data_IF_391640278162
#
_entry.id   IF_391640278162
#
_cell.length_a   1.000
_cell.length_b   1.000
_cell.length_c   1.000
_cell.angle_alpha   90.00
_cell.angle_beta   90.00
_cell.angle_gamma   90.00
#
_symmetry.space_group_name_H-M   'P 1'
#
loop_
_entity.id
_entity.type
_entity.pdbx_description
1 polymer ?
#
# COMPACT_ATOMS: atom_id res chain seq x y z
N UNK A 1 45.88 -12.74 -72.57
CA UNK A 1 46.86 -13.40 -71.12
C UNK A 1 46.00 -13.14 -70.14
N UNK A 2 45.38 -13.95 -69.64
CA UNK A 2 44.27 -13.80 -68.08
C UNK A 2 44.98 -13.43 -67.14
N UNK A 3 44.92 -12.86 -66.23
CA UNK A 3 45.53 -13.29 -64.78
C UNK A 3 44.49 -13.24 -63.88
N UNK A 4 44.34 -14.04 -63.02
CA UNK A 4 42.55 -14.50 -62.42
C UNK A 4 43.07 -14.58 -60.78
N UNK A 5 43.35 -13.59 -60.12
CA UNK A 5 43.72 -13.64 -58.80
C UNK A 5 42.93 -14.64 -58.20
N UNK A 6 42.59 -15.75 -57.85
CA UNK A 6 41.93 -16.16 -56.94
C UNK A 6 41.64 -15.26 -55.25
N UNK A 7 40.33 -15.36 -54.99
CA UNK A 7 39.54 -15.07 -54.39
C UNK A 7 39.29 -16.28 -52.84
N UNK A 8 40.23 -15.98 -52.39
CA UNK A 8 40.09 -16.94 -50.75
C UNK A 8 39.08 -16.81 -49.98
N UNK A 9 37.80 -16.84 -49.70
CA UNK A 9 36.78 -17.12 -48.88
C UNK A 9 37.50 -17.49 -47.39
N UNK A 10 37.95 -16.75 -46.52
CA UNK A 10 38.51 -16.86 -45.12
C UNK A 10 37.02 -16.85 -44.46
N UNK A 11 37.23 -18.50 -44.27
CA UNK A 11 35.96 -19.05 -43.46
C UNK A 11 36.80 -19.44 -42.18
N UNK A 12 36.56 -18.81 -40.97
CA UNK A 12 37.09 -18.84 -39.85
C UNK A 12 36.61 -17.84 -39.12
N UNK A 13 35.61 -17.31 -38.29
CA UNK A 13 35.33 -16.93 -36.69
C UNK A 13 34.02 -16.79 -36.89
N UNK A 14 33.80 -18.18 -36.59
CA UNK A 14 32.89 -18.79 -35.54
C UNK A 14 33.41 -17.95 -33.97
N UNK A 15 31.99 -17.61 -33.36
CA UNK A 15 32.72 -17.00 -32.11
C UNK A 15 32.89 -18.82 -31.16
N UNK A 16 34.05 -18.34 -31.04
CA UNK A 16 34.33 -19.69 -29.99
C UNK A 16 33.59 -19.50 -28.72
N UNK A 17 33.21 -20.52 -28.39
CA UNK A 17 32.08 -20.12 -27.37
C UNK A 17 33.77 -20.33 -26.04
N UNK A 18 33.50 -19.30 -25.04
CA UNK A 18 34.90 -19.07 -24.34
C UNK A 18 34.49 -19.66 -23.09
N UNK A 19 34.92 -20.81 -21.83
CA UNK A 19 34.05 -21.27 -21.19
C UNK A 19 34.71 -20.19 -20.23
N UNK A 20 33.83 -19.48 -19.82
CA UNK A 20 34.16 -18.27 -18.97
C UNK A 20 32.47 -17.78 -18.17
N UNK A 21 31.56 -18.35 -18.47
CA UNK A 21 30.91 -17.89 -17.69
C UNK A 21 30.13 -18.26 -16.23
N UNK A 22 30.62 -19.19 -15.76
CA UNK A 22 29.83 -19.83 -14.36
C UNK A 22 30.20 -19.08 -13.51
N UNK A 23 31.42 -18.32 -13.51
CA UNK A 23 32.03 -17.39 -12.06
C UNK A 23 30.71 -16.15 -12.47
N UNK A 24 30.63 -16.23 -13.64
CA UNK A 24 29.83 -14.60 -13.91
C UNK A 24 28.17 -15.07 -13.29
N UNK A 25 27.97 -16.08 -13.99
CA UNK A 25 26.49 -16.82 -12.96
C UNK A 25 26.72 -17.04 -11.62
N UNK A 26 27.59 -17.60 -11.08
CA UNK A 26 27.34 -17.74 -9.71
C UNK A 26 27.62 -16.92 -8.86
N UNK A 27 28.63 -15.73 -9.56
CA UNK A 27 28.66 -13.78 -8.63
C UNK A 27 27.34 -13.28 -8.58
N UNK A 28 26.43 -13.28 -10.24
CA UNK A 28 24.88 -13.43 -10.05
C UNK A 28 23.86 -13.67 -9.37
N UNK A 29 23.99 -15.23 -8.86
CA UNK A 29 23.47 -15.74 -7.89
C UNK A 29 23.62 -15.49 -6.20
N UNK A 30 24.88 -15.10 -6.06
CA UNK A 30 25.40 -15.28 -4.65
C UNK A 30 24.68 -13.62 -4.33
N UNK A 31 24.68 -12.60 -5.53
CA UNK A 31 24.78 -11.47 -5.34
C UNK A 31 22.93 -11.28 -4.81
N UNK A 32 22.56 -11.89 -5.83
CA UNK A 32 21.00 -12.12 -5.95
C UNK A 32 20.19 -12.68 -4.77
N UNK A 33 20.78 -13.62 -3.55
CA UNK A 33 20.47 -14.14 -2.62
C UNK A 33 20.75 -13.50 -1.45
N UNK A 34 22.33 -12.59 -1.63
CA UNK A 34 22.56 -11.54 -0.53
C UNK A 34 21.19 -10.62 -0.77
N UNK A 35 21.04 -9.77 -1.89
CA UNK A 35 20.15 -8.83 -1.86
C UNK A 35 18.56 -9.24 -1.41
N UNK A 36 18.43 -10.47 -1.42
CA UNK A 36 17.39 -10.95 -1.31
C UNK A 36 17.42 -11.29 0.60
N UNK A 37 17.85 -11.68 1.13
CA UNK A 37 18.11 -11.90 2.96
C UNK A 37 18.55 -10.80 3.09
N UNK A 38 19.41 -9.30 2.80
CA UNK A 38 19.33 -8.04 3.06
C UNK A 38 17.67 -7.78 2.83
N UNK A 39 16.72 -7.95 2.23
CA UNK A 39 15.13 -7.42 1.80
C UNK A 39 14.48 -8.01 3.02
N UNK A 40 14.57 -9.48 3.28
CA UNK A 40 14.07 -10.10 3.71
C UNK A 40 14.40 -9.66 5.51
N UNK A 41 15.69 -9.15 6.11
CA UNK A 41 15.70 -8.79 6.83
C UNK A 41 15.24 -7.58 7.36
N UNK A 42 15.22 -6.70 6.24
CA UNK A 42 14.93 -5.27 6.66
C UNK A 42 13.29 -4.72 6.98
N UNK A 43 12.55 -5.88 5.95
CA UNK A 43 11.02 -6.05 5.67
C UNK A 43 10.77 -6.93 7.06
N UNK A 44 11.75 -7.59 7.86
CA UNK A 44 10.90 -8.17 9.41
C UNK A 44 11.43 -7.12 10.62
N UNK A 45 12.48 -6.27 10.31
CA UNK A 45 12.78 -5.44 11.63
C UNK A 45 11.72 -4.05 11.26
N UNK A 46 11.00 -3.51 9.99
CA UNK A 46 10.34 -2.56 9.79
C UNK A 46 8.91 -3.33 9.87
N UNK A 47 8.62 -4.43 10.28
CA UNK A 47 7.17 -4.84 10.81
C UNK A 47 7.60 -4.77 12.36
N UNK A 48 8.40 -4.92 13.00
CA UNK A 48 8.29 -5.14 14.45
C UNK A 48 8.30 -4.26 15.53
N UNK A 49 8.12 -3.00 15.10
CA UNK A 49 7.01 -2.04 15.75
C UNK A 49 5.45 -2.31 15.52
N UNK A 50 4.89 -2.72 14.41
CA UNK A 50 3.63 -3.04 14.39
C UNK A 50 3.47 -4.40 15.43
N UNK A 51 3.97 -5.19 15.33
CA UNK A 51 4.29 -6.52 15.87
C UNK A 51 3.79 -6.33 17.69
N UNK A 52 4.66 -5.16 18.21
CA UNK A 52 5.20 -4.87 19.58
C UNK A 52 3.22 -4.05 19.63
N UNK A 53 3.15 -3.16 18.86
CA UNK A 53 2.18 -2.57 18.84
C UNK A 53 0.64 -3.56 18.93
N UNK A 54 0.69 -4.91 18.27
CA UNK A 54 -0.59 -5.72 18.78
C UNK A 54 -0.51 -6.01 19.92
N UNK A 55 0.64 -6.05 20.72
CA UNK A 55 0.01 -6.48 22.41
C UNK A 55 -0.11 -5.05 23.01
N UNK A 56 0.20 -4.34 22.56
CA UNK A 56 0.33 -2.68 23.45
C UNK A 56 -1.56 -2.42 23.27
N UNK A 57 -2.06 -2.90 22.00
CA UNK A 57 -3.69 -2.78 21.64
C UNK A 57 -4.60 -3.76 22.89
N UNK A 58 -4.27 -5.04 23.10
CA UNK A 58 -4.61 -6.00 23.99
C UNK A 58 -5.14 -5.12 25.57
N UNK A 59 -3.48 -4.86 25.74
CA UNK A 59 -3.69 -4.01 27.17
C UNK A 59 -3.61 -3.23 27.32
N UNK A 60 -4.42 -2.00 26.31
CA UNK A 60 -5.21 -1.08 26.02
C UNK A 60 -6.56 -1.39 26.32
N UNK A 61 -6.97 -2.16 26.03
CA UNK A 61 -8.75 -3.03 25.64
C UNK A 61 -9.14 -3.77 26.84
N UNK A 62 -7.67 -4.23 27.74
CA UNK A 62 -8.28 -4.77 29.12
C UNK A 62 -8.71 -3.74 29.94
N UNK A 63 -7.62 -2.47 29.87
CA UNK A 63 -7.21 -1.50 30.40
C UNK A 63 -8.91 -0.82 30.49
N UNK A 64 -9.43 -0.34 29.33
CA UNK A 64 -10.54 0.27 29.14
C UNK A 64 -11.51 -0.42 29.74
N UNK A 65 -11.82 -1.93 29.71
CA UNK A 65 -12.88 -2.83 30.00
C UNK A 65 -12.60 -2.85 31.62
N UNK A 66 -11.47 -2.81 32.22
CA UNK A 66 -11.63 -2.44 33.46
C UNK A 66 -12.21 -1.13 34.19
N UNK A 67 -11.57 -0.25 33.22
CA UNK A 67 -12.43 1.56 33.33
C UNK A 67 -13.76 1.55 33.02
N UNK A 68 -14.38 0.56 32.16
CA UNK A 68 -15.88 0.64 32.05
C UNK A 68 -16.51 -0.07 33.18
N UNK A 69 -16.12 -1.24 33.69
CA UNK A 69 -16.55 -1.97 34.75
C UNK A 69 -16.24 -1.01 36.10
N UNK A 70 -15.34 -0.15 36.44
CA UNK A 70 -15.30 1.16 37.52
C UNK A 70 -15.91 2.18 37.56
N UNK A 71 -16.26 2.67 36.59
CA UNK A 71 -17.24 3.48 36.10
C UNK A 71 -18.90 3.13 36.64
N UNK A 72 -19.53 1.90 36.12
CA UNK A 72 -20.14 1.33 36.67
C UNK A 72 -20.40 1.33 37.64
N UNK A 73 -19.71 0.85 38.66
CA UNK A 73 -19.63 0.89 40.56
C UNK A 73 -19.88 2.13 41.02
N UNK A 74 -18.71 3.26 40.11
CA UNK A 74 -18.85 4.81 40.89
C UNK A 74 -20.33 5.47 40.63
N UNK A 75 -20.96 4.83 39.52
CA UNK A 75 -22.49 5.51 39.24
C UNK A 75 -22.92 4.88 39.97
N UNK A 76 -22.89 3.69 40.52
CA UNK A 76 -23.89 2.89 41.15
C UNK A 76 -23.99 3.62 42.55
N UNK A 77 -22.85 4.13 42.91
CA UNK A 77 -22.83 4.51 44.18
C UNK A 77 -23.29 6.23 44.45
N UNK A 78 -24.05 7.21 43.59
CA UNK A 78 -23.95 8.49 43.08
C UNK A 78 -25.16 8.46 43.79
N UNK A 79 -25.70 9.31 44.45
CA UNK A 79 -26.51 9.58 45.24
C UNK A 79 -27.60 10.86 44.73
N UNK A 80 -26.84 11.82 44.17
CA UNK A 80 -27.22 12.27 43.72
C UNK A 80 -27.25 13.16 42.02
N UNK A 81 -28.13 13.66 41.21
CA UNK A 81 -27.81 13.97 39.46
C UNK A 81 -26.18 14.14 39.75
N UNK A 82 -25.65 15.28 40.47
CA UNK A 82 -24.27 16.51 40.06
C UNK A 82 -23.56 15.65 39.95
N UNK A 83 -23.70 14.22 41.24
CA UNK A 83 -22.52 13.63 41.10
C UNK A 83 -22.45 12.32 40.03
N UNK A 84 -23.48 11.79 38.97
CA UNK A 84 -23.45 11.24 38.47
C UNK A 84 -23.00 11.92 36.91
N UNK A 85 -22.90 13.51 36.85
CA UNK A 85 -22.70 14.27 35.86
C UNK A 85 -20.98 14.27 36.22
N UNK A 86 -20.43 14.49 37.13
CA UNK A 86 -19.06 14.44 37.53
C UNK A 86 -18.27 13.46 37.24
N UNK A 87 -19.10 12.24 37.78
CA UNK A 87 -18.26 10.87 37.06
C UNK A 87 -18.27 10.66 36.12
N UNK A 88 -19.60 10.51 35.14
CA UNK A 88 -19.36 10.89 33.93
C UNK A 88 -18.58 11.31 32.96
N UNK A 89 -18.52 12.94 33.17
CA UNK A 89 -17.10 13.58 32.62
C UNK A 89 -16.09 13.38 33.06
N UNK A 90 -15.63 13.08 34.22
CA UNK A 90 -14.13 12.43 34.27
C UNK A 90 -13.68 11.09 33.68
N UNK A 91 -14.68 10.13 33.33
CA UNK A 91 -14.52 9.07 32.22
C UNK A 91 -14.56 9.42 31.33
N UNK A 92 -15.30 9.91 30.50
CA UNK A 92 -15.02 10.25 29.18
C UNK A 92 -13.69 11.42 29.05
N UNK A 93 -13.49 12.17 29.69
CA UNK A 93 -12.22 13.01 29.96
C UNK A 93 -10.97 12.24 29.74
N UNK A 94 -11.05 11.17 30.82
CA UNK A 94 -9.80 10.23 30.59
C UNK A 94 -10.34 9.47 29.12
N UNK A 95 -11.20 9.23 29.13
CA UNK A 95 -11.20 8.30 27.88
C UNK A 95 -10.57 8.99 26.87
N UNK A 96 -11.23 10.31 26.75
CA UNK A 96 -10.74 10.87 25.47
C UNK A 96 -8.85 10.73 25.10
N UNK A 97 -8.49 11.73 26.27
CA UNK A 97 -6.69 11.22 26.83
C UNK A 97 -6.25 10.03 26.12
N UNK A 98 -6.86 9.20 27.07
CA UNK A 98 -5.97 7.48 26.87
C UNK A 98 -6.18 6.89 24.82
N UNK A 99 -7.38 7.53 24.45
CA UNK A 99 -7.63 6.97 23.07
C UNK A 99 -6.30 7.97 22.33
N UNK A 100 -6.44 9.53 22.75
CA UNK A 100 -5.39 10.19 22.04
C UNK A 100 -4.13 9.45 21.95
N UNK A 101 -3.37 9.59 23.23
CA UNK A 101 -2.17 8.41 23.24
C UNK A 101 -1.55 7.40 22.87
N UNK A 102 -2.77 6.66 22.72
CA UNK A 102 -2.92 5.17 21.89
C UNK A 102 -2.93 5.09 21.05
N UNK A 103 -3.71 6.20 20.17
CA UNK A 103 -3.84 6.48 18.87
C UNK A 103 -2.53 7.30 17.94
N UNK A 104 -2.29 8.05 18.99
CA UNK A 104 -0.60 8.26 18.75
C UNK A 104 0.63 7.50 18.60
N UNK A 105 0.66 6.36 19.60
CA UNK A 105 1.22 5.37 19.27
C UNK A 105 1.45 4.39 18.12
N UNK A 106 -0.05 4.24 17.95
CA UNK A 106 -0.28 3.34 16.35
C UNK A 106 0.24 4.19 15.57
N UNK A 107 -0.20 5.22 15.28
CA UNK A 107 0.34 6.29 14.28
C UNK A 107 1.91 6.09 14.24
N UNK A 108 2.45 6.16 15.24
CA UNK A 108 4.15 6.15 15.55
C UNK A 108 4.57 4.90 15.21
N UNK A 109 4.08 4.11 15.30
CA UNK A 109 4.63 2.39 15.16
C UNK A 109 4.24 1.90 13.75
N UNK A 110 3.26 2.40 13.04
CA UNK A 110 2.89 2.49 11.36
C UNK A 110 3.76 3.18 10.72
N UNK A 111 4.09 4.85 11.00
CA UNK A 111 5.15 5.84 10.23
C UNK A 111 6.11 5.48 10.35
N UNK A 112 7.00 4.36 11.76
CA UNK A 112 7.92 3.96 11.62
C UNK A 112 8.34 2.50 10.49
N UNK A 113 7.39 1.50 10.85
CA UNK A 113 7.22 1.25 9.63
C UNK A 113 7.39 1.26 8.14
N UNK A 114 6.75 2.12 7.88
CA UNK A 114 6.56 2.65 6.37
C UNK A 114 7.77 3.74 6.62
N UNK A 115 8.35 4.07 6.87
CA UNK A 115 9.57 4.81 6.71
C UNK A 115 11.29 3.36 6.58
N UNK A 116 10.79 2.80 7.30
CA UNK A 116 11.99 1.54 6.96
C UNK A 116 11.95 0.69 5.69
N UNK A 117 10.22 0.29 5.55
CA UNK A 117 10.08 -0.37 4.87
C UNK A 117 10.55 0.29 3.23
N UNK A 118 11.60 0.15 2.61
CA UNK A 118 11.80 0.46 1.01
C UNK A 118 10.85 0.10 0.22
N UNK A 119 10.32 1.97 -0.20
CA UNK A 119 9.07 1.56 -1.27
C UNK A 119 9.17 0.16 -1.72
N UNK A 120 7.67 -0.57 -1.57
CA UNK A 120 7.46 -1.80 -2.66
C UNK A 120 7.86 -1.63 -4.08
N UNK A 121 8.63 -1.05 -4.45
CA UNK A 121 8.81 -0.63 -5.77
C UNK A 121 8.99 -1.89 -6.45
N UNK A 122 7.91 -2.91 -6.24
CA UNK A 122 7.80 -4.34 -6.85
C UNK A 122 7.34 -3.50 -8.78
N UNK A 123 7.79 -3.65 -9.60
CA UNK A 123 7.20 -3.61 -10.47
C UNK A 123 5.49 -3.64 -10.76
N UNK A 124 4.80 -3.27 -9.89
CA UNK A 124 3.61 -3.09 -10.18
C UNK A 124 2.71 -3.59 -8.40
N UNK A 125 3.57 -2.93 -7.35
CA UNK A 125 2.57 -2.88 -6.23
C UNK A 125 2.90 -1.22 -5.83
N UNK A 126 1.76 -0.22 -6.31
CA UNK A 126 1.35 0.88 -6.00
C UNK A 126 2.29 1.96 -6.21
N UNK A 127 2.28 2.46 -7.13
CA UNK A 127 2.80 3.52 -8.08
C UNK A 127 1.70 4.58 -7.30
N UNK A 128 2.64 4.95 -6.41
CA UNK A 128 2.33 6.34 -6.27
C UNK A 128 2.80 7.38 -6.96
N UNK A 129 1.60 7.65 -7.79
CA UNK A 129 1.51 8.10 -8.89
C UNK A 129 0.12 7.99 -10.45
N UNK A 130 -0.40 7.63 -9.13
CA UNK A 130 -1.69 6.99 -10.53
C UNK A 130 -2.48 8.65 -10.23
N UNK A 131 -2.74 9.20 -11.34
CA UNK A 131 -3.85 10.40 -11.09
C UNK A 131 -5.29 10.34 -10.49
N UNK A 132 -5.68 11.30 -9.92
CA UNK A 132 -7.28 10.65 -9.30
C UNK A 132 -8.00 10.13 -10.27
N UNK A 133 -8.52 8.88 -9.56
CA UNK A 133 -9.43 8.41 -10.60
C UNK A 133 -11.10 9.68 -9.67
N UNK A 134 -11.14 9.93 -11.10
CA UNK A 134 -12.54 11.01 -11.05
C UNK A 134 -13.93 9.40 -10.84
N UNK A 135 -13.94 9.47 -9.46
CA UNK A 135 -15.23 8.51 -9.14
C UNK A 135 -16.25 8.88 -9.16
N UNK A 136 -16.44 9.87 -10.22
CA UNK A 136 -17.88 10.77 -10.52
C UNK A 136 -17.97 10.80 -11.84
N UNK A 137 -17.73 9.98 -12.36
CA UNK A 137 -18.12 9.80 -14.17
C UNK A 137 -18.83 9.25 -14.39
N UNK A 138 -20.05 9.22 -14.36
CA UNK A 138 -21.51 8.48 -14.78
C UNK A 138 -21.95 8.85 -16.03
N UNK A 139 -20.77 8.66 -17.40
CA UNK A 139 -21.16 8.26 -18.35
C UNK A 139 -21.43 7.07 -18.80
N UNK A 140 -22.72 6.17 -18.44
CA UNK A 140 -23.53 5.72 -19.24
C UNK A 140 -23.92 6.17 -20.85
N UNK A 141 -24.15 5.60 -21.48
CA UNK A 141 -23.48 4.15 -22.10
C UNK A 141 -23.42 4.89 -23.57
N UNK A 142 -22.61 3.81 -24.42
CA UNK A 142 -22.46 3.92 -26.10
C UNK A 142 -23.93 4.07 -26.50
N UNK A 143 -24.51 5.39 -27.20
CA UNK A 143 -25.78 5.48 -28.36
C UNK A 143 -25.92 6.96 -28.82
N UNK A 144 -24.75 7.53 -29.09
CA UNK A 144 -25.07 8.97 -29.53
C UNK A 144 -24.20 8.69 -31.14
N UNK A 145 -23.96 8.20 -32.22
CA UNK A 145 -23.28 8.70 -33.37
C UNK A 145 -24.10 7.82 -34.69
N UNK A 146 -25.36 7.48 -34.77
CA UNK A 146 -26.41 6.79 -35.34
C UNK A 146 -27.58 6.90 -35.36
N UNK A 147 -28.34 8.18 -35.07
CA UNK A 147 -29.55 8.47 -34.71
C UNK A 147 -29.21 9.67 -35.77
N UNK A 148 -29.23 9.64 -37.28
CA UNK A 148 -29.66 10.52 -37.81
C UNK A 148 -31.31 10.87 -37.46
N UNK A 149 -31.30 11.71 -37.15
CA UNK A 149 -32.38 13.15 -36.95
C UNK A 149 -33.22 12.79 -38.38
N UNK A 150 -34.59 12.19 -38.29
CA UNK A 150 -35.71 11.53 -39.67
C UNK A 150 -36.37 12.03 -37.89
N UNK A 151 -36.81 13.17 -38.25
CA UNK A 151 -38.24 13.60 -37.67
C UNK A 151 -39.03 13.44 -38.79
N UNK A 152 -40.07 12.69 -38.80
CA UNK A 152 -41.46 12.94 -40.15
C UNK A 152 -42.39 14.43 -40.02
N UNK A 153 -41.98 14.97 -39.06
CA UNK A 153 -42.94 16.12 -38.93
C UNK A 153 -42.46 17.56 -39.55
N UNK A 154 -41.04 17.57 -40.11
CA UNK A 154 -40.39 19.03 -40.60
C UNK A 154 -40.93 19.14 -42.05
N UNK A 155 -41.33 18.30 -42.39
CA UNK A 155 -42.19 18.08 -43.83
C UNK A 155 -43.85 19.41 -44.48
N UNK A 156 -44.23 19.03 -43.73
CA UNK A 156 -45.51 20.22 -44.44
C UNK A 156 -45.10 21.77 -43.49
N UNK A 157 -44.30 22.17 -43.76
CA UNK A 157 -44.36 23.81 -43.37
C UNK A 157 -43.42 24.38 -44.12
N UNK A 158 -43.34 23.74 -45.70
CA UNK A 158 -42.56 24.53 -46.50
C UNK A 158 -43.37 24.13 -47.56
N UNK A 159 -44.68 24.26 -48.17
CA UNK A 159 -45.50 24.61 -49.25
C UNK A 159 -46.73 25.21 -48.83
#
# INVERSE_FOLDING_TARGET
>A
MTDQKPFVPNSSSLPLWQPGDHASLQNGLQNGLQAASTLASTATKALEPVLRQSSDTMAFAAKRATAVVEHGKQLASCKQPADFVGVSQAFWQRAVQDYSEFNRSVVGAWMSAFKTLPVLTLPGAMSVGQPPRDILSFRDPVQEQNLRETDPRSRDRAA
#
